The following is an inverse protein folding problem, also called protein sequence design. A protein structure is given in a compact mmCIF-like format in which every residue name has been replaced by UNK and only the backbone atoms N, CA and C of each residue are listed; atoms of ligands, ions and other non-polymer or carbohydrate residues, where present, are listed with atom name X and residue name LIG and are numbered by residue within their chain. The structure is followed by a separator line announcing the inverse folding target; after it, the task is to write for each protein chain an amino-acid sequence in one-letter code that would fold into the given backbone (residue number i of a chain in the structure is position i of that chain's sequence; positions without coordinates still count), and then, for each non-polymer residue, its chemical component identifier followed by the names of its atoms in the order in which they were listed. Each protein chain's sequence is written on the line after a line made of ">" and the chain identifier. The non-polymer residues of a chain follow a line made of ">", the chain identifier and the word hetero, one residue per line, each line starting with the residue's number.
data_IF_803696969443
#
_entry.id   IF_803696969443
#
_cell.length_a   1.000
_cell.length_b   1.000
_cell.length_c   1.000
_cell.angle_alpha   90.00
_cell.angle_beta   90.00
_cell.angle_gamma   90.00
#
_symmetry.space_group_name_H-M   'P 1'
#
loop_
_entity.id
_entity.type
_entity.pdbx_description
1 polymer ?
#
# COMPACT_ATOMS: atom_id res chain seq x y z
N UNK A 1 9.46 10.59 2.45
CA UNK A 1 9.69 11.85 3.29
C UNK A 1 9.91 12.88 3.20
N UNK A 2 9.43 13.95 4.06
CA UNK A 2 9.82 15.37 3.77
C UNK A 2 9.90 15.97 4.88
N UNK A 3 11.10 16.59 5.16
CA UNK A 3 11.55 16.80 6.23
C UNK A 3 12.23 18.37 6.40
N UNK A 4 12.64 19.08 7.20
CA UNK A 4 12.75 20.21 7.59
C UNK A 4 14.63 19.81 7.61
N UNK A 5 15.90 20.70 7.90
CA UNK A 5 17.46 20.46 7.82
C UNK A 5 17.04 20.65 9.24
N UNK A 6 16.41 21.67 9.90
CA UNK A 6 16.52 21.83 11.51
C UNK A 6 15.25 21.25 12.31
N UNK A 7 15.78 19.99 13.16
CA UNK A 7 14.48 19.76 13.62
C UNK A 7 14.88 19.61 15.15
N UNK A 8 14.25 20.00 16.35
CA UNK A 8 14.63 19.72 17.54
C UNK A 8 15.61 18.23 17.81
N UNK A 9 16.47 18.65 18.48
CA UNK A 9 17.45 17.97 18.61
C UNK A 9 18.40 17.12 17.71
N UNK A 10 17.99 17.10 16.55
CA UNK A 10 18.70 16.31 15.31
C UNK A 10 18.90 17.15 13.53
N UNK A 11 19.30 17.41 12.85
CA UNK A 11 19.32 17.33 12.19
C UNK A 11 18.49 17.05 10.69
N UNK A 12 17.59 16.99 9.72
CA UNK A 12 16.80 16.44 9.07
C UNK A 12 17.97 15.16 8.39
N UNK A 13 19.04 15.60 7.62
CA UNK A 13 20.38 15.47 7.43
C UNK A 13 20.73 14.04 7.98
N UNK A 14 21.10 13.91 9.54
CA UNK A 14 21.60 13.24 10.36
C UNK A 14 19.99 12.29 10.49
N UNK A 15 18.87 12.76 10.45
CA UNK A 15 17.93 11.69 10.37
C UNK A 15 17.46 10.97 9.10
N UNK A 16 18.06 11.40 7.69
CA UNK A 16 18.46 10.62 6.87
C UNK A 16 19.08 9.36 6.99
N UNK A 17 20.47 10.09 7.46
CA UNK A 17 21.97 9.52 7.53
C UNK A 17 21.73 7.66 8.74
N UNK A 18 20.22 7.75 9.61
CA UNK A 18 20.43 6.93 9.98
C UNK A 18 19.12 6.18 9.49
N UNK A 19 18.30 6.47 8.59
CA UNK A 19 17.58 5.96 7.82
C UNK A 19 18.37 4.51 7.28
N UNK A 20 19.02 5.62 6.63
CA UNK A 20 20.23 4.76 5.68
C UNK A 20 21.28 3.78 6.00
N UNK A 21 21.62 4.07 7.50
CA UNK A 21 22.11 3.17 8.19
C UNK A 21 21.33 2.04 8.21
N UNK A 22 20.45 1.90 8.79
CA UNK A 22 19.29 1.28 8.69
C UNK A 22 18.57 0.61 7.60
N UNK A 23 19.47 0.63 6.35
CA UNK A 23 19.09 0.37 5.24
C UNK A 23 17.23 0.88 4.57
N UNK A 24 16.71 1.96 5.14
CA UNK A 24 16.01 1.95 4.70
C UNK A 24 16.33 3.01 3.14
N UNK A 25 15.66 3.09 2.56
CA UNK A 25 15.62 3.44 1.06
C UNK A 25 14.40 4.50 0.61
N UNK A 26 13.55 4.58 1.24
CA UNK A 26 12.42 5.73 1.27
C UNK A 26 12.97 7.04 0.85
N UNK A 27 12.03 7.48 -0.15
CA UNK A 27 12.25 8.57 -0.77
C UNK A 27 12.39 10.11 0.28
N UNK A 28 13.41 10.80 0.29
CA UNK A 28 13.36 11.92 0.77
C UNK A 28 13.11 13.37 0.31
N UNK A 29 12.54 14.31 0.53
CA UNK A 29 13.03 15.71 0.59
C UNK A 29 13.01 16.52 1.32
N UNK A 30 13.95 17.43 1.29
CA UNK A 30 14.31 17.87 2.65
C UNK A 30 14.00 19.77 2.55
N UNK A 31 13.39 20.39 3.36
CA UNK A 31 13.47 21.65 3.39
C UNK A 31 14.13 22.35 3.87
N UNK A 32 14.51 23.70 3.20
CA UNK A 32 15.91 24.45 3.73
C UNK A 32 15.21 25.86 3.92
N UNK A 33 15.48 26.42 4.72
CA UNK A 33 15.69 28.15 5.09
C UNK A 33 17.09 28.56 4.51
N UNK A 34 18.32 27.78 4.15
CA UNK A 34 19.46 28.12 4.47
C UNK A 34 20.13 27.95 2.94
N UNK A 35 21.21 28.69 2.27
CA UNK A 35 21.61 28.09 1.03
C UNK A 35 23.21 27.68 1.49
N UNK A 36 23.28 26.88 2.13
CA UNK A 36 24.59 26.48 2.88
C UNK A 36 24.93 25.06 1.97
N UNK A 37 26.08 25.18 1.30
CA UNK A 37 27.00 24.74 0.34
C UNK A 37 27.24 23.13 0.89
N UNK A 38 27.50 23.04 2.25
CA UNK A 38 27.85 21.92 3.15
C UNK A 38 26.69 21.04 2.92
N UNK A 39 25.09 21.31 3.34
CA UNK A 39 23.92 20.94 3.51
C UNK A 39 23.62 19.97 1.68
N UNK A 40 24.05 20.79 1.23
CA UNK A 40 23.49 20.03 -0.70
C UNK A 40 25.00 18.83 -0.72
N UNK A 41 25.71 19.03 -0.39
CA UNK A 41 27.06 17.77 -0.54
C UNK A 41 26.64 16.53 0.31
N UNK A 42 26.12 17.13 1.45
CA UNK A 42 26.15 15.97 2.19
C UNK A 42 24.40 15.34 2.17
N UNK A 43 23.26 16.34 1.54
CA UNK A 43 22.06 15.36 0.69
C UNK A 43 22.69 14.95 -0.55
N UNK A 44 23.42 14.86 -1.16
CA UNK A 44 23.65 13.96 -2.43
C UNK A 44 24.35 12.83 -1.91
N UNK A 45 25.48 12.98 -0.67
CA UNK A 45 26.26 11.82 0.05
C UNK A 45 24.71 10.69 0.27
N UNK A 46 24.03 11.52 1.07
CA UNK A 46 22.75 10.31 1.76
C UNK A 46 21.62 10.38 0.87
N UNK A 47 21.77 10.61 -0.77
CA UNK A 47 21.03 10.37 -1.57
C UNK A 47 19.54 10.40 -1.35
N UNK A 48 19.20 11.60 -1.07
CA UNK A 48 18.46 12.79 -0.69
C UNK A 48 17.92 12.79 -2.26
N UNK A 49 16.06 12.60 -2.46
CA UNK A 49 15.76 12.78 -3.67
C UNK A 49 15.68 14.06 -4.26
N UNK A 50 15.10 15.07 -3.08
CA UNK A 50 15.37 16.80 -3.73
C UNK A 50 15.48 17.58 -2.65
N UNK A 51 16.03 18.72 -2.74
CA UNK A 51 16.44 19.60 -1.87
C UNK A 51 15.51 21.02 -2.33
N UNK A 52 14.38 21.32 -1.57
CA UNK A 52 13.38 22.45 -1.81
C UNK A 52 14.01 23.55 -0.70
N UNK A 53 13.96 25.05 -1.25
CA UNK A 53 14.25 26.11 -0.52
C UNK A 53 13.15 26.49 0.39
N UNK A 54 12.96 27.44 1.39
CA UNK A 54 12.24 28.04 1.43
C UNK A 54 12.72 29.79 1.66
N UNK A 55 11.16 30.28 1.48
CA UNK A 55 9.56 29.56 1.13
C UNK A 55 9.68 28.89 -0.42
N UNK A 56 8.79 27.79 -0.06
CA UNK A 56 8.61 26.70 -1.40
C UNK A 56 7.54 26.98 -1.51
N UNK A 57 7.54 27.48 -3.11
CA UNK A 57 6.06 27.15 -3.84
C UNK A 57 5.32 26.08 -4.56
N UNK A 58 4.29 26.29 -4.34
CA UNK A 58 3.37 24.71 -4.74
C UNK A 58 3.97 24.53 -5.75
N UNK A 59 4.40 24.79 -6.87
CA UNK A 59 4.47 24.31 -8.14
C UNK A 59 6.35 23.54 -7.79
N UNK A 60 6.92 24.02 -7.38
CA UNK A 60 8.39 23.32 -7.06
C UNK A 60 8.33 22.05 -6.00
N UNK A 61 7.13 22.65 -4.88
CA UNK A 61 6.77 20.93 -4.35
C UNK A 61 6.39 19.92 -5.19
N UNK A 62 5.39 20.20 -6.34
CA UNK A 62 4.24 19.29 -6.71
C UNK A 62 5.55 18.80 -7.26
N UNK A 63 6.43 19.58 -8.30
CA UNK A 63 7.08 18.87 -9.48
C UNK A 63 8.04 18.10 -8.67
N UNK A 64 9.21 18.28 -7.75
CA UNK A 64 9.46 17.01 -6.87
C UNK A 64 8.91 16.13 -6.19
N UNK A 65 7.79 15.84 -5.45
CA UNK A 65 6.79 14.49 -5.46
C UNK A 65 6.06 13.93 -6.99
N UNK A 66 5.83 14.59 -7.84
CA UNK A 66 5.52 13.87 -9.31
C UNK A 66 7.32 13.23 -9.64
N UNK A 67 8.00 13.91 -9.51
CA UNK A 67 9.58 13.25 -10.45
C UNK A 67 9.75 12.02 -9.02
N UNK A 68 9.17 12.44 -7.93
CA UNK A 68 9.56 10.99 -7.03
C UNK A 68 8.91 10.08 -7.68
N UNK A 69 7.05 10.13 -7.45
CA UNK A 69 6.07 9.36 -8.00
C UNK A 69 6.72 8.39 -9.37
N UNK A 70 7.14 9.79 -10.45
CA UNK A 70 7.50 8.96 -11.62
C UNK A 70 8.99 7.77 -11.33
N UNK A 71 10.10 8.16 -10.65
CA UNK A 71 11.06 7.54 -10.28
C UNK A 71 10.60 6.13 -9.68
N UNK A 72 9.59 6.15 -8.62
CA UNK A 72 9.14 4.35 -7.81
C UNK A 72 8.28 3.81 -8.78
N UNK A 73 7.48 4.23 -10.01
CA UNK A 73 6.54 3.58 -11.02
C UNK A 73 7.46 3.40 -12.45
N UNK A 74 8.82 4.39 -12.17
CA UNK A 74 9.77 3.72 -13.36
C UNK A 74 10.43 2.54 -12.80
N UNK A 75 10.82 2.74 -11.41
CA UNK A 75 11.66 1.19 -10.41
C UNK A 75 10.58 0.13 -10.60
N UNK A 76 9.29 0.54 -10.81
CA UNK A 76 8.39 -0.66 -10.87
C UNK A 76 8.23 -1.43 -12.01
N UNK A 77 8.74 -0.39 -13.41
CA UNK A 77 8.65 -1.11 -14.87
C UNK A 77 9.55 -1.40 -15.33
N UNK A 78 10.95 -1.26 -14.93
CA UNK A 78 12.33 -1.11 -15.30
C UNK A 78 13.17 -2.58 -14.57
N UNK A 79 12.50 -3.13 -13.18
CA UNK A 79 12.88 -4.35 -12.86
C UNK A 79 12.94 -5.67 -13.67
N UNK A 80 13.29 -5.87 -14.63
CA UNK A 80 13.58 -7.00 -15.59
C UNK A 80 14.74 -6.90 -15.46
N UNK A 81 15.88 -6.82 -15.21
CA UNK A 81 17.14 -6.53 -14.81
C UNK A 81 17.71 -8.03 -13.58
N UNK A 82 18.56 -8.70 -13.84
CA UNK A 82 19.27 -9.49 -12.72
C UNK A 82 20.10 -8.55 -11.92
N UNK A 83 19.70 -7.93 -10.54
CA UNK A 83 20.35 -7.84 -9.84
C UNK A 83 19.70 -6.79 -8.68
N UNK A 84 18.39 -6.73 -8.72
CA UNK A 84 17.61 -6.36 -7.45
C UNK A 84 17.17 -7.46 -6.57
N UNK A 85 18.09 -7.26 -5.55
CA UNK A 85 18.61 -7.98 -4.62
C UNK A 85 17.40 -9.03 -3.68
N UNK A 86 17.25 -10.26 -3.26
CA UNK A 86 16.50 -10.63 -2.49
C UNK A 86 15.84 -10.30 -1.24
N UNK A 87 16.66 -9.06 -1.13
CA UNK A 87 15.99 -8.14 0.33
C UNK A 87 15.25 -7.41 -0.07
N UNK A 88 14.32 -7.06 -1.43
CA UNK A 88 14.13 -5.82 -1.79
C UNK A 88 12.49 -6.81 -2.00
N UNK A 89 12.11 -7.84 -2.33
CA UNK A 89 11.39 -8.90 -2.80
C UNK A 89 10.83 -9.48 -1.25
N UNK A 90 11.75 -9.52 -0.53
CA UNK A 90 11.37 -10.03 0.91
C UNK A 90 10.90 -8.88 1.79
N UNK A 91 11.28 -7.36 1.51
CA UNK A 91 10.37 -6.28 2.30
C UNK A 91 8.76 -6.15 1.58
N UNK A 92 8.86 -6.12 0.41
CA UNK A 92 7.50 -6.05 -0.51
C UNK A 92 6.19 -7.36 -0.25
N UNK A 93 6.77 -8.85 0.12
CA UNK A 93 6.45 -9.38 0.58
C UNK A 93 6.07 -9.57 2.23
N UNK A 94 6.65 -8.85 2.69
CA UNK A 94 6.22 -8.11 4.07
C UNK A 94 5.09 -7.45 4.28
N UNK A 95 5.62 -6.37 3.56
CA UNK A 95 4.41 -5.52 3.36
C UNK A 95 3.04 -5.84 3.08
N UNK A 96 2.91 -6.84 1.52
CA UNK A 96 2.05 -7.27 0.99
C UNK A 96 1.44 -8.14 2.76
N UNK A 97 2.03 -9.08 3.08
CA UNK A 97 1.68 -10.09 4.42
C UNK A 97 0.74 -9.19 5.33
N UNK A 98 1.39 -8.35 5.60
CA UNK A 98 0.78 -7.35 6.73
C UNK A 98 -0.55 -7.01 6.54
N UNK A 99 -0.57 -6.40 4.77
CA UNK A 99 -2.15 -6.03 4.57
C UNK A 99 -2.81 -6.99 4.30
N UNK A 100 -2.41 -8.20 4.01
CA UNK A 100 -3.16 -9.45 4.27
C UNK A 100 -3.96 -9.96 5.70
N UNK A 101 -2.94 -9.74 6.58
CA UNK A 101 -3.14 -9.84 7.83
C UNK A 101 -4.34 -8.76 8.46
N UNK A 102 -4.19 -7.92 7.71
CA UNK A 102 -5.10 -6.52 7.93
C UNK A 102 -6.63 -6.84 7.55
N UNK A 103 -6.44 -7.50 6.60
CA UNK A 103 -7.62 -8.17 5.92
C UNK A 103 -8.60 -8.41 6.82
N UNK A 104 -7.45 -9.58 6.92
CA UNK A 104 -8.64 -11.02 7.79
C UNK A 104 -8.87 -10.41 8.62
N UNK A 105 -8.46 -9.08 9.79
CA UNK A 105 -9.28 -8.48 10.76
C UNK A 105 -10.19 -7.74 10.07
N UNK A 106 -10.20 -7.02 9.31
CA UNK A 106 -11.32 -6.27 9.10
C UNK A 106 -12.25 -6.45 7.90
N UNK A 107 -12.52 -7.57 7.56
CA UNK A 107 -12.79 -8.13 6.16
C UNK A 107 -13.93 -7.38 5.48
N UNK A 108 -15.20 -6.88 6.67
CA UNK A 108 -16.69 -5.97 6.27
C UNK A 108 -16.03 -4.55 5.58
N UNK A 109 -15.32 -4.04 6.40
CA UNK A 109 -14.68 -2.56 6.57
C UNK A 109 -13.76 -2.34 5.64
N UNK A 110 -12.84 -3.29 5.16
CA UNK A 110 -11.72 -3.29 4.34
C UNK A 110 -11.96 -2.47 3.16
N UNK A 111 -11.27 -1.42 2.66
CA UNK A 111 -11.25 -0.86 1.45
C UNK A 111 -9.52 -0.44 1.38
N UNK A 112 -9.10 -0.19 -0.41
CA UNK A 112 -8.09 -0.48 -0.53
C UNK A 112 -7.33 1.22 0.06
N UNK A 113 -7.87 1.62 0.45
CA UNK A 113 -7.16 3.32 1.21
C UNK A 113 -6.63 2.70 2.10
N UNK A 114 -8.23 1.66 2.61
CA UNK A 114 -7.61 1.68 4.62
C UNK A 114 -6.21 0.51 4.61
N UNK A 115 -6.44 -0.24 3.71
CA UNK A 115 -4.99 -1.56 3.66
C UNK A 115 -3.96 -0.68 3.13
N UNK A 116 -3.83 0.53 2.00
CA UNK A 116 -2.79 1.12 2.06
C UNK A 116 -2.10 1.85 3.26
N UNK A 117 -3.38 2.64 3.86
CA UNK A 117 -2.76 3.40 5.02
C UNK A 117 -1.84 2.40 6.41
N UNK A 118 -2.60 0.80 6.54
CA UNK A 118 -2.26 0.27 7.38
C UNK A 118 -0.75 0.11 6.89
N UNK A 119 -0.54 0.26 6.19
CA UNK A 119 0.94 0.03 5.30
C UNK A 119 2.23 0.85 5.18
N UNK A 120 1.40 2.11 5.50
CA UNK A 120 2.16 3.67 5.04
C UNK A 120 2.37 4.01 3.88
N UNK A 121 1.57 3.06 3.35
CA UNK A 121 1.35 3.47 1.14
C UNK A 121 0.79 4.25 0.77
N UNK A 122 0.77 4.65 -0.28
CA UNK A 122 -0.37 5.45 -0.90
C UNK A 122 -1.17 4.54 -1.72
N UNK A 123 -2.27 4.85 -1.84
CA UNK A 123 -3.15 3.33 -2.53
C UNK A 123 -2.92 3.28 -3.60
N UNK A 124 -2.53 4.15 -4.26
CA UNK A 124 -2.43 4.21 -6.21
C UNK A 124 -0.81 3.26 -5.86
N UNK A 125 0.42 3.17 -5.24
CA UNK A 125 1.33 2.38 -4.84
C UNK A 125 1.35 1.71 -4.47
N UNK A 126 0.27 1.40 -3.41
CA UNK A 126 -0.56 -0.51 -2.61
C UNK A 126 -0.80 -0.90 -4.13
N UNK A 127 -1.51 -0.49 -4.46
CA UNK A 127 -2.16 -1.01 -5.72
C UNK A 127 -1.65 -1.85 -6.29
N UNK A 128 -0.39 -1.45 -7.23
CA UNK A 128 0.38 -1.65 -8.10
C UNK A 128 1.38 -2.85 -7.73
N UNK A 129 1.97 -2.24 -5.94
CA UNK A 129 2.89 -3.25 -4.94
C UNK A 129 2.02 -4.44 -5.01
N UNK A 130 0.35 -4.56 -4.98
CA UNK A 130 -0.11 -5.65 -4.37
C UNK A 130 -0.41 -6.82 -5.70
N UNK A 131 -0.54 -6.02 -6.88
CA UNK A 131 -0.63 -6.62 -7.88
C UNK A 131 0.71 -7.52 -8.47
N UNK A 132 1.79 -6.83 -8.74
CA UNK A 132 3.11 -7.28 -8.45
C UNK A 132 3.67 -8.39 -7.73
N UNK A 133 3.29 -8.17 -6.42
CA UNK A 133 3.51 -9.23 -5.88
C UNK A 133 2.53 -10.87 -5.88
N UNK A 134 1.29 -10.25 -6.16
CA UNK A 134 0.44 -11.41 -5.35
C UNK A 134 -0.16 -12.09 -6.92
N UNK A 135 0.21 -10.84 -7.96
CA UNK A 135 -0.37 -11.47 -9.56
C UNK A 135 -1.74 -11.47 -9.66
N UNK A 136 -2.35 -10.79 -8.75
CA UNK A 136 -4.07 -10.16 -8.74
C UNK A 136 -4.12 -9.16 -8.00
N UNK A 137 -5.26 -8.30 -8.61
CA UNK A 137 -5.94 -7.23 -8.20
C UNK A 137 -6.54 -7.16 -6.67
N UNK A 138 -6.00 -6.07 -6.07
CA UNK A 138 -6.64 -6.02 -4.42
C UNK A 138 -8.01 -6.17 -4.02
N UNK A 139 -9.18 -5.86 -5.47
CA UNK A 139 -10.24 -5.76 -5.45
C UNK A 139 -10.40 -7.52 -5.69
N UNK A 140 -9.62 -8.11 -6.43
CA UNK A 140 -10.50 -9.62 -6.62
C UNK A 140 -9.77 -10.28 -5.45
N UNK A 141 -8.88 -10.24 -4.95
CA UNK A 141 -8.11 -10.64 -3.36
C UNK A 141 -9.50 -10.42 -2.25
N UNK A 142 -9.66 -9.15 -2.09
CA UNK A 142 -10.74 -8.90 -1.29
C UNK A 142 -11.62 -9.63 -1.01
N UNK A 143 -12.42 -9.70 -2.68
CA UNK A 143 -13.98 -9.80 -2.98
C UNK A 143 -13.76 -12.23 -2.74
N UNK A 144 -12.23 -12.38 -3.15
CA UNK A 144 -12.05 -13.77 -2.55
C UNK A 144 -11.96 -14.10 -1.46
N UNK A 145 -11.49 -13.41 -0.58
CA UNK A 145 -11.75 -13.24 0.79
C UNK A 145 -13.16 -13.44 1.67
N UNK A 146 -13.77 -12.27 1.12
CA UNK A 146 -15.01 -12.11 1.40
C UNK A 146 -16.00 -13.48 0.93
N UNK A 147 -16.25 -14.08 0.04
CA UNK A 147 -16.94 -15.11 -0.72
C UNK A 147 -16.23 -16.58 -0.31
N UNK A 148 -14.94 -16.78 0.55
CA UNK A 148 -14.63 -17.85 1.25
C UNK A 148 -15.08 -17.88 2.85
N UNK A 149 -14.94 -16.83 3.16
CA UNK A 149 -15.68 -16.42 4.52
C UNK A 149 -17.08 -16.78 4.29
N UNK A 150 -17.88 -15.87 3.24
CA UNK A 150 -19.28 -16.04 3.22
C UNK A 150 -19.81 -18.17 3.24
N UNK A 151 -18.81 -18.43 2.09
CA UNK A 151 -19.19 -19.67 2.37
C UNK A 151 -19.05 -20.39 3.57
N UNK A 152 -18.37 -20.51 4.55
CA UNK A 152 -17.99 -20.77 5.82
C UNK A 152 -19.40 -20.26 6.39
N UNK A 153 -20.12 -19.36 6.86
CA UNK A 153 -21.24 -18.80 7.14
C UNK A 153 -22.59 -20.02 6.87
N UNK A 154 -22.27 -19.87 5.16
CA UNK A 154 -23.16 -20.42 4.49
C UNK A 154 -23.60 -21.98 5.01
N UNK A 155 -22.39 -23.05 5.53
CA UNK A 155 -22.06 -23.82 5.86
C UNK A 155 -22.66 -24.30 7.42
N UNK A 156 -21.60 -23.47 8.15
CA UNK A 156 -21.45 -23.80 9.22
C UNK A 156 -22.95 -22.81 10.24
N UNK A 157 -23.67 -22.19 9.65
CA UNK A 157 -24.80 -21.00 10.20
C UNK A 157 -25.87 -21.26 9.24
N UNK A 158 -27.28 -20.80 10.40
CA UNK A 158 -28.06 -20.77 9.44
C UNK A 158 -28.59 -19.58 9.62
N UNK A 159 -27.75 -18.28 9.48
CA UNK A 159 -27.73 -17.06 9.34
C UNK A 159 -28.95 -16.80 7.64
N UNK A 160 -29.39 -15.96 7.21
CA UNK A 160 -29.98 -15.84 6.64
C UNK A 160 -29.11 -14.91 5.23
N UNK A 161 -28.93 -15.29 4.10
CA UNK A 161 -28.20 -14.95 3.01
C UNK A 161 -28.27 -12.97 3.09
N UNK A 162 -28.96 -12.45 3.56
CA UNK A 162 -28.71 -10.96 3.43
C UNK A 162 -28.12 -10.58 4.38
N UNK A 163 -28.47 -11.29 5.76
CA UNK A 163 -27.18 -10.76 6.88
C UNK A 163 -25.83 -11.27 6.64
N UNK A 164 -25.29 -12.72 5.90
CA UNK A 164 -24.41 -13.24 5.23
C UNK A 164 -23.83 -11.82 4.64
N UNK A 165 -24.40 -11.48 3.62
CA UNK A 165 -23.77 -10.61 2.57
C UNK A 165 -23.77 -9.01 3.66
N UNK A 166 -23.91 -8.52 4.78
CA UNK A 166 -24.03 -7.62 5.46
C UNK A 166 -22.42 -7.71 6.33
N UNK A 167 -22.28 -9.18 6.98
CA UNK A 167 -20.89 -10.02 7.65
C UNK A 167 -20.02 -9.53 6.57
N UNK A 168 -20.30 -10.26 5.59
CA UNK A 168 -19.22 -9.85 4.71
C UNK A 168 -18.79 -8.75 4.01
N UNK A 169 -19.15 -7.62 4.40
CA UNK A 169 -19.18 -6.29 3.94
C UNK A 169 -19.79 -5.97 2.42
N UNK A 170 -21.33 -6.40 2.33
CA UNK A 170 -21.41 -5.69 1.14
C UNK A 170 -23.00 -5.32 1.57
N UNK A 171 -23.34 -3.80 1.80
CA UNK A 171 -24.09 -3.41 2.07
C UNK A 171 -26.09 -3.54 1.21
N UNK A 172 -25.21 -4.18 -0.06
CA UNK A 172 -26.33 -4.81 -1.17
C UNK A 172 -26.29 -6.14 -1.22
N UNK A 173 -27.58 -6.60 -0.76
CA UNK A 173 -27.69 -8.50 -0.78
C UNK A 173 -27.64 -8.83 -2.35
N UNK A 174 -27.86 -8.08 -3.35
CA UNK A 174 -27.78 -7.99 -4.87
C UNK A 174 -26.74 -8.45 -5.58
N UNK A 175 -25.78 -7.39 -5.27
CA UNK A 175 -24.18 -7.25 -5.30
C UNK A 175 -23.57 -8.49 -4.72
N UNK A 176 -23.90 -8.96 -3.87
CA UNK A 176 -23.45 -9.82 -3.28
C UNK A 176 -23.83 -11.52 -4.26
N UNK A 177 -24.87 -11.68 -3.87
CA UNK A 177 -25.74 -12.79 -4.67
C UNK A 177 -24.98 -12.96 -6.14
N UNK A 178 -24.64 -11.60 -6.43
CA UNK A 178 -24.03 -11.72 -8.05
C UNK A 178 -22.20 -11.92 -7.81
N UNK A 179 -21.74 -11.61 -6.95
CA UNK A 179 -20.56 -11.75 -6.62
C UNK A 179 -20.24 -13.16 -6.36
N UNK A 180 -21.19 -13.69 -5.32
CA UNK A 180 -20.61 -15.07 -5.07
C UNK A 180 -21.08 -16.30 -6.19
N UNK A 181 -22.28 -15.72 -6.96
CA UNK A 181 -22.46 -16.59 -8.35
C UNK A 181 -21.71 -16.70 -9.15
N UNK A 182 -20.65 -15.62 -9.31
CA UNK A 182 -19.47 -15.24 -9.98
C UNK A 182 -17.96 -16.13 -9.63
N UNK A 183 -17.96 -16.24 -8.40
CA UNK A 183 -16.81 -16.45 -7.65
C UNK A 183 -17.30 -18.12 -7.28
N UNK A 184 -18.39 -18.73 -7.03
CA UNK A 184 -18.45 -20.26 -6.89
C UNK A 184 -19.58 -21.01 -7.79
N UNK A 185 -20.08 -20.07 -9.15
CA UNK A 185 -20.71 -20.34 -10.24
C UNK A 185 -22.17 -21.14 -10.34
N UNK A 186 -22.48 -21.24 -8.50
CA UNK A 186 -23.90 -21.31 -7.75
C UNK A 186 -24.33 -20.12 -7.10
N UNK A 187 -25.47 -20.34 -6.75
CA UNK A 187 -25.97 -19.07 -6.15
C UNK A 187 -25.71 -19.58 -4.85
N UNK A 188 -25.92 -18.32 -3.43
CA UNK A 188 -25.52 -18.68 -1.96
C UNK A 188 -26.78 -19.63 -1.81
N UNK A 189 -28.15 -19.49 -2.28
CA UNK A 189 -29.13 -20.23 -1.57
C UNK A 189 -28.44 -21.99 -2.39
N UNK A 190 -28.43 -22.15 -3.33
CA UNK A 190 -28.38 -23.82 -3.86
C UNK A 190 -26.59 -24.04 -3.63
N UNK A 191 -25.71 -23.33 -3.25
CA UNK A 191 -24.85 -23.55 -1.98
C UNK A 191 -24.78 -24.19 -0.70
N UNK A 192 -25.88 -23.41 -0.28
CA UNK A 192 -26.47 -24.07 1.17
C UNK A 192 -27.09 -25.37 1.04
N UNK A 193 -28.16 -25.89 0.01
CA UNK A 193 -28.44 -26.96 -0.31
C UNK A 193 -27.50 -28.11 -0.74
N UNK A 194 -26.99 -27.70 -0.91
CA UNK A 194 -25.66 -28.90 -1.82
C UNK A 194 -25.03 -29.10 -0.40
N UNK A 195 -25.55 -29.37 0.82
CA UNK A 195 -24.66 -29.90 2.04
C UNK A 195 -24.93 -30.99 2.23
#
# INVERSE_FOLDING_TARGET
>A
LLTDIRLPGLTGLELVQMLREGRNMIPVIILTGYRQFDYAQQAIRYKVDDFLLKPIKYEELTAAILRIRDKLEAGLTQEAGPAGSALDSTYHERIISSAKQYLTAHLTDASLEEAAISVNLSPGYFSRLFHKVTGETFSDYLTGCRMKKAAEYLHGTNYKTYEISLMVGYDNPKNFTRAFKQYYHVTPREFRDNR
#
